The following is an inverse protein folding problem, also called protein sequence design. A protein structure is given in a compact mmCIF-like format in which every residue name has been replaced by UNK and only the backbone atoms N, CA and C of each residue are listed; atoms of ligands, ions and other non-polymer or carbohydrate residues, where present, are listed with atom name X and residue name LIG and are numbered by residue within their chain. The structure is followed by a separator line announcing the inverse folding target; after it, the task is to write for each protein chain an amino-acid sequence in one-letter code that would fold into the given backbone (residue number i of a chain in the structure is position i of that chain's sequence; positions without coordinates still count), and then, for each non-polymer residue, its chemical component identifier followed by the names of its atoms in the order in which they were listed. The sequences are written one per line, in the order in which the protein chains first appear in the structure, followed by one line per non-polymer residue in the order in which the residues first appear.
data_IF_379186320193
#
_entry.id   IF_379186320193
#
_cell.length_a   1.000
_cell.length_b   1.000
_cell.length_c   1.000
_cell.angle_alpha   90.00
_cell.angle_beta   90.00
_cell.angle_gamma   90.00
#
_symmetry.space_group_name_H-M   'P 1'
#
loop_
_entity.id
_entity.type
_entity.pdbx_description
1 polymer ?
#
# COMPACT_ATOMS: atom_id res chain seq x y z
N UNK A 1 -0.58 10.97 15.28
CA UNK A 1 -1.25 11.39 14.67
C UNK A 1 -0.71 12.02 13.35
N UNK A 2 -0.55 11.23 12.21
CA UNK A 2 0.29 12.04 11.02
C UNK A 2 -0.78 12.30 9.80
N UNK A 3 -0.57 13.42 8.82
CA UNK A 3 -1.14 13.43 7.64
C UNK A 3 -0.79 12.68 6.80
N UNK A 4 -1.46 12.87 5.77
CA UNK A 4 -1.10 12.18 4.80
C UNK A 4 0.68 12.26 3.69
N UNK A 5 0.87 13.63 3.94
CA UNK A 5 2.13 14.28 3.33
C UNK A 5 3.16 13.97 4.31
N UNK A 6 3.32 13.43 5.40
CA UNK A 6 3.87 12.86 6.43
C UNK A 6 4.03 11.16 6.30
N UNK A 7 2.90 10.39 6.21
CA UNK A 7 3.20 9.27 5.53
C UNK A 7 3.84 9.02 4.58
N UNK A 8 3.26 9.86 3.86
CA UNK A 8 4.46 9.54 2.17
C UNK A 8 5.67 9.89 2.49
N UNK A 9 6.21 10.35 3.33
CA UNK A 9 7.85 11.03 3.45
C UNK A 9 8.17 9.96 4.47
N UNK A 10 7.71 9.16 5.13
CA UNK A 10 7.96 8.50 6.34
C UNK A 10 7.91 6.84 5.20
N UNK A 11 7.27 6.63 4.33
CA UNK A 11 7.44 5.22 3.81
C UNK A 11 8.43 5.47 2.52
N UNK A 12 8.36 6.92 2.30
CA UNK A 12 10.19 7.10 1.38
C UNK A 12 11.15 6.80 2.37
N UNK A 13 11.17 7.21 3.53
CA UNK A 13 12.65 7.07 4.49
C UNK A 13 12.57 5.79 4.34
N UNK A 14 12.27 4.56 4.15
CA UNK A 14 12.57 3.02 4.62
C UNK A 14 13.48 2.81 3.41
N UNK A 15 14.47 2.27 3.82
CA UNK A 15 15.37 1.92 3.08
C UNK A 15 15.29 0.82 1.87
N UNK A 16 15.52 1.42 0.84
CA UNK A 16 15.67 0.56 -0.62
C UNK A 16 13.71 0.98 -1.12
N UNK A 17 13.53 2.45 -0.43
CA UNK A 17 11.74 1.99 -1.44
C UNK A 17 12.26 3.15 -2.39
N UNK A 18 11.10 3.38 -3.52
CA UNK A 18 12.02 4.09 -4.54
C UNK A 18 10.85 5.41 -5.04
N UNK A 19 9.60 4.41 -4.71
CA UNK A 19 8.15 4.81 -5.19
C UNK A 19 7.24 4.60 -3.93
N UNK A 20 6.39 5.39 -3.88
CA UNK A 20 4.54 5.38 -2.82
C UNK A 20 4.07 5.92 -3.58
N UNK A 21 2.42 5.01 -3.85
CA UNK A 21 0.98 5.74 -4.06
C UNK A 21 0.57 5.33 -2.83
N UNK A 22 -0.43 6.10 -2.62
CA UNK A 22 -1.65 6.19 -1.91
C UNK A 22 -3.25 6.15 -2.64
N UNK A 23 -3.54 4.79 -2.73
CA UNK A 23 -4.55 4.94 -3.83
C UNK A 23 -5.85 4.50 -3.25
N UNK A 24 -7.11 5.57 -3.75
CA UNK A 24 -8.54 5.07 -3.24
C UNK A 24 -9.14 3.85 -4.18
N UNK A 25 -9.03 2.60 -3.80
CA UNK A 25 -9.45 1.16 -4.52
C UNK A 25 -10.83 1.48 -4.60
N UNK A 26 -11.84 2.45 -4.34
CA UNK A 26 -12.98 2.22 -5.42
C UNK A 26 -13.35 3.06 -6.28
N UNK A 27 -12.43 3.99 -6.56
CA UNK A 27 -11.96 4.80 -7.80
C UNK A 27 -11.09 4.47 -8.68
N UNK A 28 -10.25 3.90 -8.37
CA UNK A 28 -9.05 3.43 -8.56
C UNK A 28 -7.95 4.84 -8.92
N UNK A 29 -8.20 5.58 -8.15
CA UNK A 29 -7.51 7.26 -8.60
C UNK A 29 -6.41 7.22 -7.23
N UNK A 30 -5.11 7.71 -7.98
CA UNK A 30 -4.08 8.40 -6.64
C UNK A 30 -4.18 9.46 -5.83
N UNK A 31 -3.84 9.18 -4.73
CA UNK A 31 -4.56 9.93 -3.73
C UNK A 31 -3.43 11.14 -3.16
N UNK A 32 -2.78 10.20 -3.50
CA UNK A 32 -0.73 10.99 -3.04
C UNK A 32 0.00 10.31 -3.86
N UNK A 33 1.45 10.47 -3.79
CA UNK A 33 2.04 9.59 -4.31
C UNK A 33 3.90 10.80 -4.20
N UNK A 34 4.32 10.05 -4.25
CA UNK A 34 5.70 10.04 -3.58
C UNK A 34 7.07 9.92 -4.53
N UNK A 35 8.18 9.78 -4.48
CA UNK A 35 9.22 9.36 -5.21
C UNK A 35 9.28 9.26 -6.63
N UNK A 36 10.31 7.95 -7.19
CA UNK A 36 10.12 7.97 -8.45
C UNK A 36 9.27 6.88 -9.21
N UNK A 37 8.60 7.54 -10.22
CA UNK A 37 7.27 6.41 -11.10
C UNK A 37 7.64 5.76 -12.34
N UNK A 38 9.12 6.20 -12.66
CA UNK A 38 9.30 5.67 -13.97
C UNK A 38 9.25 4.33 -14.15
N UNK A 39 9.09 3.90 -15.54
CA UNK A 39 8.45 4.45 -16.74
C UNK A 39 6.93 4.90 -16.30
N UNK A 40 6.26 4.14 -15.43
CA UNK A 40 4.63 4.33 -15.01
C UNK A 40 4.16 5.59 -14.28
N UNK A 41 3.93 6.43 -14.42
CA UNK A 41 3.37 7.28 -13.70
C UNK A 41 2.25 6.99 -12.78
N UNK A 42 1.79 8.40 -11.53
CA UNK A 42 1.60 7.84 -10.32
C UNK A 42 0.16 7.23 -10.87
N UNK A 43 -1.02 7.98 -11.86
CA UNK A 43 -2.15 7.48 -12.47
C UNK A 43 -2.22 6.43 -12.71
N UNK A 44 -1.42 6.08 -13.57
CA UNK A 44 -1.31 4.29 -14.49
C UNK A 44 -1.13 3.59 -12.96
N UNK A 45 -0.26 4.04 -12.46
CA UNK A 45 -0.12 2.99 -11.44
C UNK A 45 -0.92 2.73 -10.25
N UNK A 46 -1.81 3.88 -9.79
CA UNK A 46 -2.83 3.31 -9.26
C UNK A 46 -3.87 2.87 -9.45
N UNK A 47 -4.29 3.07 -11.09
CA UNK A 47 -5.34 2.37 -12.04
C UNK A 47 -4.53 0.74 -11.92
N UNK A 48 -4.20 0.66 -12.67
CA UNK A 48 -3.29 -1.03 -12.53
C UNK A 48 -3.26 -1.59 -10.99
N UNK A 49 -2.76 -0.96 -10.13
CA UNK A 49 -2.69 -1.80 -8.68
C UNK A 49 -4.15 -2.18 -8.59
N UNK A 50 -4.78 -1.34 -8.06
CA UNK A 50 -6.43 -1.27 -8.42
C UNK A 50 -6.74 -2.19 -8.55
N UNK A 51 -6.82 -2.70 -9.82
CA UNK A 51 -7.08 -4.46 -10.68
C UNK A 51 -6.69 -5.11 -9.82
N UNK A 52 -5.21 -4.79 -9.45
CA UNK A 52 -4.65 -6.44 -8.73
C UNK A 52 -5.28 -6.96 -7.43
N UNK A 53 -5.59 -5.66 -7.42
CA UNK A 53 -6.57 -5.71 -5.53
C UNK A 53 -7.66 -6.44 -5.45
N UNK A 54 -8.29 -5.64 -6.65
CA UNK A 54 -9.63 -6.35 -6.70
C UNK A 54 -9.88 -7.39 -7.25
N UNK A 55 -8.51 -8.29 -8.13
CA UNK A 55 -8.69 -9.55 -8.41
C UNK A 55 -8.38 -10.04 -7.34
N UNK A 56 -7.69 -9.89 -6.66
CA UNK A 56 -6.63 -10.60 -5.02
C UNK A 56 -8.25 -10.59 -3.97
N UNK A 57 -8.89 -9.45 -3.86
CA UNK A 57 -10.05 -9.73 -3.32
C UNK A 57 -11.08 -10.56 -3.30
N UNK A 58 -11.46 -10.73 -4.39
CA UNK A 58 -12.50 -11.03 -4.99
C UNK A 58 -11.99 -13.03 -5.70
N UNK A 59 -10.93 -13.26 -5.26
CA UNK A 59 -10.36 -14.29 -5.44
C UNK A 59 -11.00 -15.99 -4.45
N UNK A 60 -11.33 -16.63 -5.04
CA UNK A 60 -12.53 -17.34 -3.81
C UNK A 60 -11.10 -18.61 -2.92
N UNK A 61 -9.96 -18.07 -3.97
CA UNK A 61 -9.08 -19.41 -3.27
C UNK A 61 -8.17 -18.50 -2.42
N UNK A 62 -8.66 -17.13 -1.73
CA UNK A 62 -7.74 -16.66 -1.34
C UNK A 62 -8.65 -16.27 0.07
N UNK A 63 -10.21 -16.67 -0.12
CA UNK A 63 -10.86 -16.31 1.20
C UNK A 63 -10.84 -17.15 2.21
N UNK A 64 -11.00 -16.48 3.17
CA UNK A 64 -11.43 -17.83 4.17
C UNK A 64 -12.38 -18.19 5.02
N UNK A 65 -13.59 -17.73 4.23
CA UNK A 65 -15.06 -17.64 4.58
C UNK A 65 -15.23 -16.63 5.80
N UNK A 66 -14.18 -15.45 5.75
CA UNK A 66 -14.90 -14.06 6.62
C UNK A 66 -15.18 -13.13 6.33
N UNK A 67 -14.57 -11.68 6.06
CA UNK A 67 -15.51 -10.86 6.36
C UNK A 67 -14.20 -10.16 5.04
N UNK A 68 -14.64 -9.36 5.01
CA UNK A 68 -13.73 -8.47 3.32
C UNK A 68 -12.13 -7.68 4.08
N UNK A 69 -11.69 -8.46 5.45
CA UNK A 69 -10.84 -8.40 5.65
C UNK A 69 -9.71 -9.03 5.63
N UNK A 70 -9.96 -10.36 4.71
CA UNK A 70 -9.59 -11.38 4.53
C UNK A 70 -7.54 -10.95 4.00
N UNK A 71 -7.79 -10.66 3.34
CA UNK A 71 -6.36 -9.80 2.20
C UNK A 71 -6.10 -8.62 3.26
N UNK A 72 -4.74 -8.80 3.95
CA UNK A 72 -4.49 -7.21 4.20
C UNK A 72 -3.06 -6.61 3.46
N UNK A 73 -2.31 -7.35 2.61
CA UNK A 73 -1.42 -7.30 2.35
C UNK A 73 -0.81 -7.96 1.17
N UNK A 74 -0.52 -7.65 0.23
CA UNK A 74 0.30 -8.25 -1.10
C UNK A 74 1.58 -8.42 -1.40
N UNK A 75 2.60 -9.10 -1.81
CA UNK A 75 3.38 -9.26 -1.62
C UNK A 75 4.18 -9.65 -2.78
N UNK A 76 5.07 -8.67 -4.24
CA UNK A 76 5.16 -9.59 -5.34
C UNK A 76 6.70 -8.95 -5.74
N UNK A 77 7.12 -10.20 -5.69
CA UNK A 77 8.77 -10.38 -5.74
C UNK A 77 9.28 -10.54 -7.24
N UNK A 78 10.50 -10.15 -7.41
CA UNK A 78 10.76 -9.93 -9.17
C UNK A 78 12.64 -10.03 -8.98
N UNK A 79 13.53 -9.81 -9.34
CA UNK A 79 14.73 -10.14 -9.20
C UNK A 79 15.42 -8.48 -9.38
N UNK A 80 14.75 -7.71 -9.35
CA UNK A 80 15.42 -6.03 -9.05
C UNK A 80 14.76 -5.82 -7.66
N UNK A 81 13.97 -6.73 -6.94
CA UNK A 81 13.33 -5.72 -6.02
C UNK A 81 11.71 -6.38 -5.40
N UNK A 82 11.18 -5.52 -4.58
CA UNK A 82 9.78 -6.21 -4.70
C UNK A 82 8.68 -5.06 -4.14
N UNK A 83 7.67 -5.30 -4.77
CA UNK A 83 6.28 -4.33 -4.09
C UNK A 83 5.32 -5.01 -3.08
N UNK A 84 4.89 -3.99 -2.50
CA UNK A 84 4.28 -4.04 -1.02
C UNK A 84 3.16 -3.64 -1.58
N UNK A 85 1.86 -3.92 -1.45
CA UNK A 85 0.68 -3.70 -1.49
C UNK A 85 0.08 -3.39 0.08
N UNK A 86 -0.40 -2.90 0.77
CA UNK A 86 -1.14 -3.14 1.78
C UNK A 86 -2.27 -2.26 2.15
N UNK A 87 -3.17 -2.81 2.18
CA UNK A 87 -4.64 -1.89 2.68
C UNK A 87 -4.72 -1.69 3.87
N UNK A 88 -5.21 -0.57 4.03
CA UNK A 88 -5.15 0.19 5.56
C UNK A 88 -6.52 0.13 6.14
N UNK A 89 -6.43 -0.24 7.24
CA UNK A 89 -7.71 -0.24 7.87
C UNK A 89 -8.40 0.54 8.22
N UNK A 90 -9.92 0.62 8.15
CA UNK A 90 -10.58 1.97 8.63
C UNK A 90 -11.88 1.99 8.49
N UNK A 91 -12.71 3.42 8.49
CA UNK A 91 -13.93 3.26 7.65
C UNK A 91 -13.99 3.52 6.82
N UNK A 92 -13.04 3.70 5.64
CA UNK A 92 -13.34 4.52 4.48
C UNK A 92 -14.04 3.57 3.41
N UNK A 93 -15.64 4.10 3.00
CA UNK A 93 -15.92 3.86 2.03
C UNK A 93 -15.38 2.98 0.71
N UNK A 94 -14.20 3.62 -0.21
CA UNK A 94 -13.59 2.88 -0.26
C UNK A 94 -12.49 2.10 0.15
N UNK A 95 -11.61 1.49 -0.47
CA UNK A 95 -10.60 0.32 0.25
C UNK A 95 -8.99 1.16 -0.41
N UNK A 96 -8.63 2.03 0.57
CA UNK A 96 -7.58 2.66 0.65
C UNK A 96 -6.48 2.08 0.88
N UNK A 97 -5.35 1.54 -0.36
CA UNK A 97 -4.07 1.21 0.04
C UNK A 97 -3.17 1.83 -0.02
N UNK A 98 -2.04 1.42 -0.36
CA UNK A 98 -0.33 1.88 -0.69
C UNK A 98 0.06 1.08 -1.10
N UNK A 99 0.63 1.05 -2.49
CA UNK A 99 1.96 0.89 -3.08
C UNK A 99 3.51 1.14 -2.88
N UNK A 100 4.16 0.60 -2.38
CA UNK A 100 5.58 0.85 -2.03
C UNK A 100 6.35 0.02 -3.12
N UNK A 101 7.01 0.49 -3.59
CA UNK A 101 7.98 -0.34 -4.78
C UNK A 101 9.57 -0.02 -3.95
N UNK A 102 10.10 -1.38 -3.41
CA UNK A 102 11.56 -1.44 -3.42
C UNK A 102 12.40 -2.02 -4.27
N UNK A 103 13.41 -1.51 -4.51
CA UNK A 103 14.27 -1.96 -5.37
C UNK A 103 15.40 -2.85 -4.46
N UNK A 104 15.84 -3.25 -4.82
CA UNK A 104 17.43 -4.13 -4.54
C UNK A 104 17.20 -5.31 -3.81
N UNK A 105 17.83 -5.28 -2.48
CA UNK A 105 17.81 -7.02 -1.82
C UNK A 105 16.76 -7.16 -1.25
N UNK A 106 16.10 -8.42 -1.16
CA UNK A 106 14.90 -9.18 -0.65
C UNK A 106 15.27 -9.11 0.85
N UNK A 107 16.36 -9.04 1.24
CA UNK A 107 17.08 -9.00 2.88
C UNK A 107 16.40 -8.22 3.44
N UNK A 108 15.48 -6.84 3.17
CA UNK A 108 15.25 -5.73 3.79
C UNK A 108 13.72 -5.98 3.69
N UNK A 109 12.93 -7.10 2.80
CA UNK A 109 11.62 -7.69 3.08
C UNK A 109 10.74 -7.20 4.20
N UNK A 110 11.22 -8.41 5.31
CA UNK A 110 11.07 -7.98 6.84
C UNK A 110 10.83 -6.65 7.31
N UNK A 111 12.11 -6.29 7.68
CA UNK A 111 12.01 -4.93 7.79
C UNK A 111 11.02 -3.60 7.50
N UNK A 112 11.15 -3.62 5.83
CA UNK A 112 9.99 -3.17 5.28
C UNK A 112 8.68 -3.60 5.51
N UNK A 113 8.10 -4.35 5.74
CA UNK A 113 6.54 -4.84 5.86
C UNK A 113 6.70 -4.40 7.58
N UNK A 114 7.28 -4.23 8.32
CA UNK A 114 7.27 -3.85 9.79
C UNK A 114 6.98 -2.56 9.29
N UNK A 115 7.85 -1.72 9.12
CA UNK A 115 7.61 -0.15 9.04
C UNK A 115 6.60 0.37 8.72
N UNK A 116 6.63 -0.28 6.85
CA UNK A 116 4.71 0.00 6.43
C UNK A 116 3.98 -0.36 7.07
N UNK A 117 3.57 -1.49 7.83
CA UNK A 117 2.39 -1.39 8.90
C UNK A 117 3.05 -1.01 10.06
N UNK A 118 4.07 -0.30 10.56
CA UNK A 118 3.83 0.61 11.81
C UNK A 118 3.43 2.12 11.33
N UNK A 119 3.65 2.78 10.14
CA UNK A 119 3.49 3.86 9.88
C UNK A 119 1.50 4.31 9.17
N UNK A 120 1.58 3.11 9.16
CA UNK A 120 0.16 2.66 8.11
C UNK A 120 -1.07 3.18 9.83
N UNK A 121 -0.35 2.39 10.73
CA UNK A 121 -1.13 2.01 11.98
C UNK A 121 -1.34 3.28 12.63
N UNK A 122 -0.18 4.55 12.42
CA UNK A 122 -0.54 5.58 13.00
C UNK A 122 -1.42 6.55 11.96
N UNK A 123 -1.83 6.27 10.63
CA UNK A 123 -2.53 7.01 9.88
C UNK A 123 -3.95 6.53 10.42
N UNK A 124 -3.97 5.43 10.39
CA UNK A 124 -5.65 4.36 10.56
C UNK A 124 -5.59 5.01 12.26
N UNK A 125 -4.91 4.91 12.69
CA UNK A 125 -5.27 5.36 14.69
C UNK A 125 -5.37 6.20 14.77
N UNK A 126 -4.89 7.58 14.05
CA UNK A 126 -5.23 8.85 13.79
C UNK A 126 -6.80 8.92 13.53
N UNK A 127 -7.22 8.46 12.47
CA UNK A 127 -8.94 8.47 12.10
C UNK A 127 -9.60 7.59 13.18
N UNK A 128 -8.95 6.29 13.63
CA UNK A 128 -9.70 5.73 14.50
C UNK A 128 -9.80 6.69 15.84
N UNK A 129 -9.15 7.70 16.32
CA UNK A 129 -8.95 8.31 17.55
C UNK A 129 -9.81 9.70 17.30
N UNK A 130 -9.75 10.11 15.74
CA UNK A 130 -10.47 11.16 16.03
C UNK A 130 -12.06 10.94 16.09
N UNK A 131 -13.03 10.11 16.54
CA UNK A 131 -13.97 9.46 16.96
C UNK A 131 -14.19 9.54 18.29
#
# INVERSE_FOLDING_TARGET
MIGIDDCMERLMAIPGARSVTLVDGASGLAVAAAGRHDPVDRHEDAATTTDIVRAVLTCPALSTGRTDDDVTEIIIGGPGGFHLLRLIAGDYDGRLFVHVRFDGDTGTLALARFKVQAILAELAGADAGAR
#
